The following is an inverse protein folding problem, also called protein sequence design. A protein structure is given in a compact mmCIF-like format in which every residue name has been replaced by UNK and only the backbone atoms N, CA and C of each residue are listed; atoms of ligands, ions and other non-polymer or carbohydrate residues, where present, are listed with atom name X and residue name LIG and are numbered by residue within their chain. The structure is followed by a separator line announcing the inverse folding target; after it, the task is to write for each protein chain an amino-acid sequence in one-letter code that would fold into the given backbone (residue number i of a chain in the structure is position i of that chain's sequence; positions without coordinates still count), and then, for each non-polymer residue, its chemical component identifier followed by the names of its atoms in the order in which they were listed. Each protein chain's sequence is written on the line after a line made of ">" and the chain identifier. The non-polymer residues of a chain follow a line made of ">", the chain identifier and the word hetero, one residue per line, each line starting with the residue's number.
data_IF_666795226966
#
_entry.id   IF_666795226966
#
_cell.length_a   1.000
_cell.length_b   1.000
_cell.length_c   1.000
_cell.angle_alpha   90.00
_cell.angle_beta   90.00
_cell.angle_gamma   90.00
#
_symmetry.space_group_name_H-M   'P 1'
#
loop_
_entity.id
_entity.type
_entity.pdbx_description
1 polymer ?
#
# COMPACT_ATOMS: atom_id res chain seq x y z
N UNK A 1 -15.73 -0.04 -3.41
CA UNK A 1 -15.15 -0.59 -3.32
C UNK A 1 -13.88 -0.08 -4.54
N UNK A 2 -12.55 0.59 -4.27
CA UNK A 2 -11.81 0.98 -5.58
C UNK A 2 -10.96 0.61 -5.49
N UNK A 3 -10.68 0.03 -6.65
CA UNK A 3 -8.86 -0.52 -6.61
C UNK A 3 -8.17 -0.11 -7.35
N UNK A 4 -6.70 0.43 -7.24
CA UNK A 4 -5.70 1.44 -7.68
C UNK A 4 -5.28 0.60 -8.15
N UNK A 5 -4.56 0.49 -9.59
CA UNK A 5 -4.25 -0.18 -10.12
C UNK A 5 -2.38 0.01 -10.13
N UNK A 6 -1.60 -0.80 -10.37
CA UNK A 6 -0.14 -0.33 -10.53
C UNK A 6 0.68 -0.62 -9.01
N UNK A 7 1.43 -0.76 -9.12
CA UNK A 7 2.43 -0.95 -7.64
C UNK A 7 2.61 0.28 -6.78
N UNK A 8 2.64 -0.12 -5.44
CA UNK A 8 3.23 1.20 -4.93
C UNK A 8 4.93 1.49 -4.76
N UNK A 9 5.07 2.51 -5.31
CA UNK A 9 6.56 2.90 -5.54
C UNK A 9 6.46 3.38 -7.15
N UNK A 10 5.68 3.07 -7.79
CA UNK A 10 5.75 3.36 -9.25
C UNK A 10 5.07 4.49 -9.30
N UNK A 11 5.78 5.60 -10.83
CA UNK A 11 5.59 6.59 -10.63
C UNK A 11 4.17 6.92 -11.42
N UNK A 12 3.82 5.68 -12.11
CA UNK A 12 2.18 6.04 -12.51
C UNK A 12 1.32 5.91 -11.78
N UNK A 13 1.90 5.39 -10.54
CA UNK A 13 0.74 5.19 -9.59
C UNK A 13 0.15 6.62 -8.48
N UNK A 14 1.56 7.20 -8.39
CA UNK A 14 1.31 8.47 -8.02
C UNK A 14 0.30 9.46 -7.67
N UNK A 15 -0.23 9.98 -8.99
CA UNK A 15 -1.39 10.97 -9.07
C UNK A 15 -3.01 10.63 -7.99
N UNK A 16 -3.41 9.13 -8.78
CA UNK A 16 -4.14 8.15 -8.04
C UNK A 16 -3.79 8.30 -6.62
N UNK A 17 -2.68 7.58 -5.97
CA UNK A 17 -2.31 7.76 -4.35
C UNK A 17 -2.46 9.00 -3.65
N UNK A 18 -1.84 10.10 -4.36
CA UNK A 18 -2.25 11.43 -4.07
C UNK A 18 -3.67 11.68 -3.87
N UNK A 19 -4.75 11.26 -4.95
CA UNK A 19 -5.90 11.86 -5.02
C UNK A 19 -7.02 11.05 -3.41
N UNK A 20 -6.55 9.65 -3.33
CA UNK A 20 -6.71 9.01 -2.35
C UNK A 20 -6.63 9.46 -1.18
N UNK A 21 -5.77 9.96 -0.56
CA UNK A 21 -4.49 10.84 0.56
C UNK A 21 -5.23 11.84 0.64
N UNK A 22 -6.08 12.61 -0.39
CA UNK A 22 -6.59 14.38 -0.47
C UNK A 22 -7.97 13.66 0.16
N UNK A 23 -8.79 12.55 -0.59
CA UNK A 23 -10.15 12.40 -0.37
C UNK A 23 -10.36 11.73 1.30
N UNK A 24 -9.48 11.25 1.89
CA UNK A 24 -9.02 10.76 3.04
C UNK A 24 -9.30 12.28 4.24
N UNK A 25 -8.65 13.14 3.69
CA UNK A 25 -8.55 14.48 4.68
C UNK A 25 -10.26 15.40 3.93
N UNK A 26 -10.77 14.90 3.07
CA UNK A 26 -11.77 15.52 3.19
C UNK A 26 -13.24 14.75 3.65
N UNK A 27 -12.99 13.43 3.53
CA UNK A 27 -14.46 12.86 3.88
C UNK A 27 -14.03 12.25 5.77
N UNK A 28 -12.91 12.40 6.08
CA UNK A 28 -12.69 11.95 7.34
C UNK A 28 -12.16 10.23 7.49
N UNK A 29 -11.39 9.97 8.77
CA UNK A 29 -10.72 8.55 8.27
C UNK A 29 -12.08 7.66 8.68
N UNK A 30 -13.33 7.55 9.21
CA UNK A 30 -14.31 7.29 9.77
C UNK A 30 -14.83 6.60 8.41
N UNK A 31 -14.76 7.44 7.50
CA UNK A 31 -15.79 6.79 6.20
C UNK A 31 -14.46 6.38 5.09
N UNK A 32 -13.68 5.91 5.70
CA UNK A 32 -12.66 5.83 4.34
C UNK A 32 -11.69 4.15 5.01
N UNK A 33 -11.22 3.44 4.14
CA UNK A 33 -10.23 2.31 4.43
C UNK A 33 -9.51 1.82 3.25
N UNK A 34 -7.95 2.06 3.81
CA UNK A 34 -6.87 1.35 2.79
C UNK A 34 -6.87 -0.17 3.15
N UNK A 35 -6.63 -0.71 2.19
CA UNK A 35 -6.58 -2.22 2.15
C UNK A 35 -5.17 -2.00 1.23
N UNK A 36 -3.95 -2.62 1.97
CA UNK A 36 -2.74 -2.74 1.26
C UNK A 36 -1.92 -4.52 0.90
N UNK A 37 -2.62 -4.66 -0.58
CA UNK A 37 -2.15 -6.10 -0.90
C UNK A 37 -0.67 -5.91 -0.84
N UNK A 38 -0.18 -6.94 -0.91
CA UNK A 38 1.42 -7.37 -0.64
C UNK A 38 1.73 -8.81 -0.84
N UNK A 39 2.99 -9.19 -1.76
CA UNK A 39 3.24 -10.59 -1.47
C UNK A 39 4.23 -10.75 -0.52
N UNK A 40 3.65 -12.14 -0.24
CA UNK A 40 5.04 -12.82 0.71
C UNK A 40 5.54 -14.05 -0.09
N UNK A 41 6.75 -13.53 -0.22
CA UNK A 41 7.46 -15.27 -1.26
C UNK A 41 8.00 -15.95 -0.01
N UNK A 42 7.66 -17.37 -0.83
CA UNK A 42 8.34 -18.71 -0.44
C UNK A 42 9.69 -18.51 -1.15
N UNK A 43 10.96 -19.01 -0.50
CA UNK A 43 11.84 -18.91 -0.79
C UNK A 43 12.19 -20.31 -1.08
N UNK A 44 12.41 -21.26 -1.58
CA UNK A 44 12.53 -22.89 -1.75
C UNK A 44 14.28 -22.70 -1.31
N UNK A 45 15.25 -22.30 -1.47
CA UNK A 45 16.40 -22.40 -1.17
C UNK A 45 16.66 -22.49 0.44
N UNK A 46 15.86 -21.39 1.21
CA UNK A 46 15.92 -21.32 2.98
C UNK A 46 14.76 -21.95 3.45
N UNK A 47 14.01 -22.36 2.65
CA UNK A 47 12.85 -23.30 3.03
C UNK A 47 11.66 -21.83 4.01
N UNK A 48 11.93 -20.85 3.71
CA UNK A 48 11.05 -19.86 4.41
C UNK A 48 9.95 -19.01 3.75
N UNK A 49 9.14 -18.48 4.46
CA UNK A 49 8.69 -16.98 4.09
C UNK A 49 9.65 -15.70 4.27
N UNK A 50 9.17 -14.71 3.21
CA UNK A 50 10.12 -13.69 3.70
C UNK A 50 9.39 -12.38 3.56
N UNK A 51 9.05 -11.73 4.74
CA UNK A 51 8.11 -10.96 5.05
C UNK A 51 8.92 -9.06 4.67
N UNK A 52 10.45 -9.06 4.59
CA UNK A 52 10.55 -7.97 4.42
C UNK A 52 10.15 -7.52 3.16
N UNK A 53 9.74 -7.85 2.10
CA UNK A 53 9.32 -7.22 0.82
C UNK A 53 7.70 -6.81 1.20
N UNK A 54 6.98 -7.15 2.01
CA UNK A 54 5.88 -6.57 2.61
C UNK A 54 6.25 -5.57 3.45
N UNK A 55 7.36 -5.01 4.00
CA UNK A 55 7.46 -4.36 5.38
C UNK A 55 8.39 -2.91 4.73
N UNK A 56 8.74 -3.37 3.57
CA UNK A 56 9.47 -2.11 2.41
C UNK A 56 8.36 -1.72 1.77
N UNK A 57 7.53 -2.80 1.34
CA UNK A 57 6.28 -1.76 0.70
C UNK A 57 5.01 -1.01 1.35
N UNK A 58 4.82 -1.59 2.86
CA UNK A 58 4.20 -0.86 3.85
C UNK A 58 4.84 0.74 3.59
N UNK A 59 6.34 0.85 3.80
CA UNK A 59 7.53 1.77 4.26
C UNK A 59 6.58 2.88 3.09
N UNK A 60 6.96 2.38 1.47
CA UNK A 60 6.86 3.29 1.01
C UNK A 60 5.53 3.74 0.11
N UNK A 61 4.28 3.08 1.21
CA UNK A 61 2.82 3.61 0.97
C UNK A 61 3.06 4.90 2.32
N UNK A 62 3.51 4.59 3.49
CA UNK A 62 3.51 5.56 4.26
C UNK A 62 4.28 6.87 3.90
N UNK A 63 5.21 6.17 3.34
CA UNK A 63 6.11 7.75 3.02
C UNK A 63 5.23 8.57 2.13
N UNK A 64 4.59 8.30 1.53
CA UNK A 64 3.19 9.38 0.60
C UNK A 64 2.23 9.70 1.29
N UNK A 65 2.25 9.47 2.81
CA UNK A 65 1.14 9.97 3.55
C UNK A 65 0.02 8.93 3.88
N UNK A 66 -0.30 7.77 3.32
CA UNK A 66 -0.98 6.78 3.38
C UNK A 66 -0.77 5.53 4.37
N UNK A 67 -1.49 5.40 5.92
CA UNK A 67 -1.78 4.61 6.38
C UNK A 67 -2.04 3.67 6.15
N UNK A 68 -1.85 2.48 5.65
CA UNK A 68 -2.99 1.35 5.53
C UNK A 68 -3.95 0.80 6.71
N UNK A 69 -5.07 0.33 6.82
CA UNK A 69 -5.42 -0.56 7.78
C UNK A 69 -6.03 -1.80 8.14
N UNK A 70 -5.80 -2.17 6.84
CA UNK A 70 -5.65 -3.60 6.38
C UNK A 70 -4.46 -3.77 5.67
#
# INVERSE_FOLDING_TARGET
>A
ITEIGGTVGDIESLPFLEAIRQLRSDIGRESILYIHVTLIPWLEKTGELKTKPTQHSVKELRSIGIQPDI
#
